data_IF_666315925148
#
_entry.id   IF_666315925148
#
_cell.length_a   1.000
_cell.length_b   1.000
_cell.length_c   1.000
_cell.angle_alpha   90.00
_cell.angle_beta   90.00
_cell.angle_gamma   90.00
#
_symmetry.space_group_name_H-M   'P 1'
#
loop_
_entity.id
_entity.type
_entity.pdbx_description
1 polymer ?
#
# COMPACT_ATOMS: atom_id res chain seq x y z
N UNK A 1 -7.83 1.87 15.74
CA UNK A 1 -7.03 1.43 14.67
C UNK A 1 -5.88 1.90 13.88
N UNK A 2 -4.98 0.79 14.03
CA UNK A 2 -3.68 1.77 13.56
C UNK A 2 -4.15 1.50 11.57
N UNK A 3 -3.89 2.85 11.68
CA UNK A 3 -4.78 2.99 10.10
C UNK A 3 -3.63 2.13 9.29
N UNK A 4 -2.70 1.66 9.12
CA UNK A 4 -1.96 0.61 8.34
C UNK A 4 -2.31 -0.70 8.55
N UNK A 5 -2.82 -1.31 9.55
CA UNK A 5 -2.56 -2.58 9.70
C UNK A 5 -4.40 -2.81 9.32
N UNK A 6 -5.44 -1.79 9.54
CA UNK A 6 -7.03 -1.74 9.09
C UNK A 6 -6.26 -2.38 7.28
N UNK A 7 -5.98 -1.23 6.72
CA UNK A 7 -4.85 -1.38 5.41
C UNK A 7 -4.92 -2.51 5.05
N UNK A 8 -4.12 -3.28 5.61
CA UNK A 8 -3.58 -3.88 5.06
C UNK A 8 -4.23 -5.55 5.40
N UNK A 9 -5.29 -5.36 6.24
CA UNK A 9 -6.25 -6.76 6.52
C UNK A 9 -7.02 -6.66 5.35
N UNK A 10 -7.34 -5.30 4.90
CA UNK A 10 -8.51 -5.27 3.36
C UNK A 10 -7.96 -5.12 2.19
N UNK A 11 -6.53 -5.42 2.07
CA UNK A 11 -5.71 -5.56 0.77
C UNK A 11 -6.72 -6.97 0.54
N UNK A 12 -6.84 -6.93 -1.50
CA UNK A 12 -7.88 -8.11 -1.96
C UNK A 12 -9.10 -7.73 -1.75
N UNK A 13 -10.18 -6.59 -1.05
CA UNK A 13 -11.19 -7.04 -0.63
C UNK A 13 -11.84 -5.91 -2.05
N UNK A 14 -12.78 -5.87 -2.04
CA UNK A 14 -14.04 -5.07 -2.73
C UNK A 14 -14.23 -3.33 -2.20
N UNK A 15 -14.19 -2.73 -3.15
CA UNK A 15 -14.74 -0.97 -2.21
C UNK A 15 -16.23 -1.52 -1.88
N UNK A 16 -16.96 -2.87 -2.14
CA UNK A 16 -18.21 -2.63 -1.46
C UNK A 16 -18.11 -4.01 -0.13
N UNK A 17 -17.21 -4.48 0.32
CA UNK A 17 -17.19 -4.93 1.62
C UNK A 17 -17.46 -3.98 2.45
N UNK A 18 -18.19 -4.34 3.49
CA UNK A 18 -18.28 -3.73 4.36
C UNK A 18 -17.34 -3.19 5.26
N UNK A 19 -16.08 -4.14 5.62
CA UNK A 19 -14.84 -3.54 6.28
C UNK A 19 -14.39 -2.70 5.45
N UNK A 20 -14.43 -2.91 3.89
CA UNK A 20 -13.31 -1.53 3.48
C UNK A 20 -14.22 -0.52 3.45
N UNK A 21 -16.27 -0.18 3.17
CA UNK A 21 -16.28 1.00 3.41
C UNK A 21 -16.29 1.77 4.95
N UNK A 22 -16.22 0.65 6.01
CA UNK A 22 -16.26 1.43 7.06
C UNK A 22 -15.02 1.90 7.40
N UNK A 23 -13.87 1.03 6.87
CA UNK A 23 -12.62 1.48 7.01
C UNK A 23 -12.17 2.95 6.61
N UNK A 24 -12.73 2.91 4.69
CA UNK A 24 -12.34 4.38 4.22
C UNK A 24 -13.81 5.34 5.24
N UNK A 25 -14.83 5.21 5.69
CA UNK A 25 -15.50 6.44 6.17
C UNK A 25 -14.84 6.84 7.51
N UNK A 26 -14.29 5.70 8.32
CA UNK A 26 -13.47 5.92 9.52
C UNK A 26 -11.81 7.14 8.95
N UNK A 27 -11.47 7.10 8.11
CA UNK A 27 -10.47 7.65 7.15
C UNK A 27 -10.91 9.18 6.65
N UNK A 28 -12.38 8.91 6.87
CA UNK A 28 -12.95 10.39 5.83
C UNK A 28 -12.86 10.63 4.16
N UNK A 29 -12.79 9.49 4.13
CA UNK A 29 -13.08 9.45 2.16
C UNK A 29 -14.48 9.37 2.05
N UNK A 30 -14.66 10.27 0.32
CA UNK A 30 -15.70 10.18 -0.14
C UNK A 30 -15.84 9.55 -0.99
N UNK A 31 -17.11 9.02 -0.26
CA UNK A 31 -17.93 7.42 -1.20
C UNK A 31 -18.99 8.64 -1.89
N UNK A 32 -19.50 7.54 -3.11
CA UNK A 32 -18.61 6.27 -3.76
C UNK A 32 -17.31 6.97 -3.93
N UNK A 33 -16.47 5.70 -4.01
CA UNK A 33 -15.35 6.16 -4.95
C UNK A 33 -15.50 6.69 -6.14
N UNK A 34 -14.69 7.59 -6.44
CA UNK A 34 -14.21 7.84 -8.26
C UNK A 34 -13.89 7.08 -8.65
N UNK A 35 -14.46 6.54 -10.00
CA UNK A 35 -14.20 5.73 -11.78
C UNK A 35 -12.87 6.24 -11.89
N UNK A 36 -12.09 5.36 -11.96
CA UNK A 36 -10.75 5.65 -12.86
C UNK A 36 -11.32 6.55 -14.05
N UNK A 37 -10.22 7.19 -14.48
CA UNK A 37 -10.41 7.89 -15.63
C UNK A 37 -10.32 7.10 -16.89
N UNK A 38 -11.09 7.80 -18.17
CA UNK A 38 -11.01 6.45 -19.42
C UNK A 38 -9.94 6.16 -19.84
N UNK A 39 -9.59 4.85 -19.85
CA UNK A 39 -8.25 4.33 -20.32
C UNK A 39 -7.50 3.79 -19.48
N UNK A 40 -7.56 4.29 -18.03
CA UNK A 40 -7.08 3.99 -16.60
C UNK A 40 -7.72 2.84 -16.20
N UNK A 41 -6.51 2.12 -15.31
CA UNK A 41 -7.37 0.72 -14.01
C UNK A 41 -7.55 1.48 -12.72
N UNK A 42 -6.97 1.70 -12.28
CA UNK A 42 -6.61 2.61 -11.23
C UNK A 42 -6.93 3.83 -10.75
N UNK A 43 -7.66 4.11 -9.91
CA UNK A 43 -7.85 5.36 -9.14
C UNK A 43 -7.39 5.44 -7.27
N UNK A 44 -6.61 6.10 -7.41
CA UNK A 44 -5.86 6.85 -5.88
C UNK A 44 -7.11 7.25 -4.70
N UNK A 45 -6.88 7.10 -3.79
CA UNK A 45 -7.82 7.73 -2.53
C UNK A 45 -6.71 8.49 -1.38
N UNK A 46 -6.44 9.49 -1.90
CA UNK A 46 -5.62 10.37 -0.91
C UNK A 46 -6.50 10.94 0.34
N UNK A 47 -5.69 10.57 1.32
CA UNK A 47 -6.53 10.70 2.73
C UNK A 47 -6.18 11.99 3.44
N UNK A 48 -6.96 12.91 3.18
CA UNK A 48 -6.65 14.75 3.51
C UNK A 48 -5.87 14.15 5.38
N UNK A 49 -5.22 14.94 5.54
CA UNK A 49 -4.17 14.97 7.11
C UNK A 49 -3.73 13.62 7.40
N UNK A 50 -3.71 12.06 6.68
CA UNK A 50 -3.42 11.00 6.93
C UNK A 50 -1.97 10.64 5.94
N UNK A 51 -1.04 9.72 6.39
CA UNK A 51 0.16 9.60 5.65
C UNK A 51 -0.13 8.18 5.09
N UNK A 52 -1.19 8.01 4.28
CA UNK A 52 -1.66 7.06 3.69
C UNK A 52 -2.18 7.18 2.02
N UNK A 53 -2.16 6.18 1.37
CA UNK A 53 -2.88 7.18 0.35
C UNK A 53 -3.38 5.04 -0.05
N UNK A 54 -4.45 5.23 -0.46
CA UNK A 54 -4.60 3.67 -1.45
C UNK A 54 -5.01 3.63 -2.42
N UNK A 55 -4.88 2.86 -3.63
CA UNK A 55 -4.78 2.26 -4.73
C UNK A 55 -5.96 1.32 -4.53
N UNK A 56 -7.19 1.60 -5.68
CA UNK A 56 -7.84 0.95 -6.17
C UNK A 56 -7.75 0.64 -7.78
N UNK A 57 -8.12 -0.52 -7.90
CA UNK A 57 -7.68 -1.28 -8.93
C UNK A 57 -8.96 -2.00 -9.66
N UNK A 58 -9.35 -1.69 -10.82
CA UNK A 58 -10.47 -2.25 -11.47
C UNK A 58 -10.58 -4.09 -11.25
N UNK A 59 -11.19 -4.77 -11.08
CA UNK A 59 -11.38 -5.99 -10.29
C UNK A 59 -10.78 -6.85 -11.73
N UNK A 60 -11.64 -6.14 -13.14
CA UNK A 60 -11.50 -7.09 -14.12
C UNK A 60 -9.63 -7.00 -14.70
N UNK A 61 -8.99 -6.08 -14.03
CA UNK A 61 -7.50 -5.98 -14.36
C UNK A 61 -6.51 -7.35 -13.96
N UNK A 62 -7.42 -7.25 -12.54
CA UNK A 62 -7.11 -8.83 -11.47
C UNK A 62 -6.82 -10.12 -12.22
N UNK A 63 -5.60 -10.53 -12.04
CA UNK A 63 -5.86 -12.10 -12.52
C UNK A 63 -7.18 -12.80 -11.56
N UNK A 64 -7.49 -13.56 -11.91
CA UNK A 64 -8.85 -14.19 -11.96
C UNK A 64 -9.86 -12.95 -11.89
N UNK A 65 -10.06 -12.07 -12.51
CA UNK A 65 -10.91 -10.92 -12.53
C UNK A 65 -12.25 -10.91 -12.65
N UNK A 66 -12.76 -12.20 -13.42
CA UNK A 66 -13.81 -12.66 -13.41
C UNK A 66 -14.92 -12.93 -12.01
N UNK A 67 -13.80 -12.81 -11.10
CA UNK A 67 -15.12 -12.78 -9.80
C UNK A 67 -15.30 -11.43 -8.82
N UNK A 68 -15.31 -10.70 -10.06
CA UNK A 68 -15.39 -9.17 -9.82
C UNK A 68 -16.70 -9.19 -10.12
N UNK A 69 -17.55 -8.20 -10.25
CA UNK A 69 -18.60 -7.54 -10.82
C UNK A 69 -18.15 -6.77 -11.67
N UNK A 70 -18.57 -6.26 -12.82
CA UNK A 70 -18.24 -5.30 -13.78
C UNK A 70 -18.14 -3.70 -13.52
N UNK A 71 -17.09 -3.07 -12.99
CA UNK A 71 -16.81 -1.85 -12.66
C UNK A 71 -16.19 -1.93 -11.08
N UNK A 72 -16.51 -3.09 -10.74
CA UNK A 72 -16.36 -3.21 -9.36
C UNK A 72 -14.67 -2.57 -9.21
N UNK A 73 -14.16 -1.94 -8.16
CA UNK A 73 -12.78 -1.76 -7.77
C UNK A 73 -12.12 -2.44 -6.10
N UNK A 74 -11.26 -2.80 -6.53
CA UNK A 74 -10.61 -3.49 -5.41
C UNK A 74 -9.00 -2.80 -4.79
N UNK A 75 -9.41 -2.82 -3.35
CA UNK A 75 -8.16 -2.40 -2.71
C UNK A 75 -6.65 -3.35 -3.18
N UNK A 76 -5.79 -2.63 -4.19
CA UNK A 76 -4.74 -3.32 -4.52
C UNK A 76 -3.77 -3.02 -3.56
N UNK A 77 -3.10 -1.69 -3.57
CA UNK A 77 -2.42 -1.31 -2.73
C UNK A 77 -2.53 -0.18 -1.52
N UNK A 78 -1.88 -0.13 -1.01
CA UNK A 78 -1.64 1.23 0.23
C UNK A 78 -0.24 1.69 0.23
N UNK A 79 -0.09 2.85 0.13
CA UNK A 79 0.99 3.40 0.34
C UNK A 79 1.07 4.26 1.82
N UNK A 80 2.56 3.83 2.45
CA UNK A 80 2.60 5.14 3.68
C UNK A 80 3.75 6.17 3.15
N UNK A 81 2.46 6.81 3.32
CA UNK A 81 3.68 8.04 2.54
C UNK A 81 3.84 9.64 3.86
N UNK A 82 5.47 8.81 4.14
CA UNK A 82 5.95 9.70 5.13
C UNK A 82 6.42 11.54 4.56
N UNK A 83 5.46 12.25 4.30
CA UNK A 83 5.29 13.66 3.50
C UNK A 83 6.25 14.58 4.93
N UNK A 84 7.23 15.12 4.65
CA UNK A 84 7.17 16.32 5.07
C UNK A 84 6.66 16.89 6.33
N UNK A 85 7.26 16.77 7.79
CA UNK A 85 6.87 17.59 8.28
C UNK A 85 7.09 16.92 10.14
N UNK A 86 8.20 15.81 10.49
CA UNK A 86 8.81 15.48 11.62
C UNK A 86 7.21 14.55 12.38
N UNK A 87 6.21 14.22 12.18
CA UNK A 87 5.31 13.83 12.76
C UNK A 87 5.82 12.13 12.79
N UNK A 88 5.26 11.51 13.74
CA UNK A 88 5.54 10.04 14.02
C UNK A 88 4.83 9.11 13.03
N UNK A 89 5.50 8.28 12.48
CA UNK A 89 3.95 7.26 11.93
C UNK A 89 3.80 6.17 12.88
N UNK A 90 2.58 5.96 13.64
CA UNK A 90 2.55 5.05 14.41
C UNK A 90 1.71 3.91 14.15
N UNK A 91 2.11 2.05 13.87
CA UNK A 91 1.57 1.69 13.85
C UNK A 91 1.54 0.90 12.18
N UNK A 92 2.46 0.84 11.74
CA UNK A 92 3.17 0.85 10.28
C UNK A 92 3.03 -0.52 9.86
N UNK A 93 3.23 -1.03 8.53
CA UNK A 93 2.34 -2.67 8.72
C UNK A 93 3.86 -2.98 8.76
N UNK A 94 3.54 -4.66 9.27
CA UNK A 94 4.99 -5.53 9.15
C UNK A 94 6.33 -5.01 10.31
N UNK A 95 5.23 -4.17 11.52
CA UNK A 95 5.81 -3.42 12.69
C UNK A 95 7.11 -2.85 11.77
N UNK A 96 6.94 -2.08 10.69
CA UNK A 96 8.12 -1.36 9.98
C UNK A 96 8.65 -0.45 10.91
N UNK A 97 9.93 -0.08 11.66
CA UNK A 97 10.20 1.07 12.15
C UNK A 97 10.92 1.96 10.88
N UNK A 98 10.38 2.96 10.52
CA UNK A 98 10.86 4.51 9.73
C UNK A 98 12.10 4.50 9.46
N UNK A 99 12.17 5.00 10.66
CA UNK A 99 14.10 4.97 10.78
C UNK A 99 15.00 3.56 10.48
N UNK A 100 14.56 2.41 10.23
CA UNK A 100 15.38 1.56 9.33
C UNK A 100 16.14 1.42 8.74
N UNK A 101 17.71 1.49 8.92
CA UNK A 101 18.53 1.79 7.40
C UNK A 101 18.30 0.30 6.78
N UNK A 102 18.63 0.33 5.32
CA UNK A 102 18.43 -0.43 4.12
C UNK A 102 18.63 -2.20 5.00
N UNK A 103 19.97 -1.77 5.64
CA UNK A 103 20.88 -3.33 5.88
C UNK A 103 19.64 -3.81 6.99
N UNK A 104 19.13 -2.67 7.86
CA UNK A 104 18.57 -3.52 8.89
C UNK A 104 17.28 -3.85 8.58
N UNK A 105 16.59 -3.92 7.06
CA UNK A 105 15.04 -4.04 6.36
C UNK A 105 15.70 -5.73 6.05
N UNK A 106 17.18 -5.76 5.24
CA UNK A 106 17.55 -7.04 4.52
C UNK A 106 17.43 -8.23 6.25
N UNK A 107 18.39 -7.35 7.22
CA UNK A 107 18.57 -8.11 8.67
C UNK A 107 16.96 -8.88 8.62
N UNK A 108 16.10 -7.92 9.03
CA UNK A 108 14.33 -8.61 9.43
C UNK A 108 13.94 -9.48 8.12
N UNK A 109 14.14 -9.02 7.40
CA UNK A 109 13.03 -9.86 6.11
C UNK A 109 14.06 -11.37 5.06
N UNK A 110 15.31 -10.93 5.65
CA UNK A 110 16.11 -11.52 4.47
C UNK A 110 16.25 -11.14 2.94
N UNK A 111 16.87 -11.79 2.23
CA UNK A 111 17.21 -11.13 0.77
C UNK A 111 15.77 -10.70 0.12
N UNK A 112 15.58 -9.86 -0.24
CA UNK A 112 14.84 -9.42 -1.31
C UNK A 112 14.85 -10.25 -2.66
N UNK A 113 13.43 -10.22 -2.95
CA UNK A 113 13.10 -11.04 -3.75
C UNK A 113 13.70 -9.78 -5.19
N UNK A 114 13.94 -8.71 -5.21
CA UNK A 114 14.04 -8.12 -6.19
C UNK A 114 14.83 -6.26 -5.57
N UNK A 115 15.26 -6.10 -6.20
CA UNK A 115 16.75 -5.01 -5.19
C UNK A 115 17.34 -4.10 -6.38
N UNK A 116 16.82 -2.86 -6.32
CA UNK A 116 17.68 -2.13 -7.71
C UNK A 116 18.49 -1.33 -6.48
N UNK A 117 19.83 -1.62 -7.53
CA UNK A 117 21.13 -0.95 -7.47
C UNK A 117 20.88 0.24 -7.99
N UNK A 118 22.08 1.74 -7.39
CA UNK A 118 21.87 2.54 -8.07
C UNK A 118 21.05 4.08 -7.31
N UNK A 119 20.36 4.56 -8.16
CA UNK A 119 19.41 5.69 -8.42
C UNK A 119 18.26 5.58 -7.39
N UNK A 120 17.26 4.64 -7.37
CA UNK A 120 16.30 4.27 -7.04
C UNK A 120 16.12 3.60 -5.10
N UNK A 121 17.51 2.86 -4.91
CA UNK A 121 17.64 2.67 -3.47
C UNK A 121 16.07 1.75 -3.26
N UNK A 122 15.38 0.61 -3.96
CA UNK A 122 14.40 0.38 -3.57
C UNK A 122 14.76 -1.30 -3.26
N UNK A 123 14.28 -1.80 -2.70
CA UNK A 123 13.73 -3.60 -2.28
C UNK A 123 12.92 -3.90 -1.64
N UNK A 124 12.05 -5.14 -2.76
CA UNK A 124 10.91 -5.96 -2.43
C UNK A 124 11.14 -6.82 -2.09
N UNK A 125 9.82 -7.43 -1.32
CA UNK A 125 9.62 -8.39 -0.64
C UNK A 125 8.49 -9.39 -0.78
N UNK A 126 8.33 -10.34 -1.14
CA UNK A 126 6.82 -11.27 -0.99
C UNK A 126 6.88 -11.75 0.78
N UNK A 127 5.89 -11.31 1.21
CA UNK A 127 5.62 -11.97 2.55
C UNK A 127 4.14 -12.68 2.26
N UNK A 128 4.03 -13.98 2.18
CA UNK A 128 3.14 -14.33 2.22
C UNK A 128 2.12 -14.04 1.14
N UNK A 129 0.62 -13.66 0.94
CA UNK A 129 0.27 -13.31 -0.38
C UNK A 129 0.07 -11.80 -0.29
N UNK A 130 1.23 -11.35 0.25
CA UNK A 130 1.41 -10.00 0.00
C UNK A 130 2.83 -9.26 -0.46
N UNK A 131 3.37 -8.34 -0.89
CA UNK A 131 4.43 -7.96 -1.85
C UNK A 131 4.76 -6.49 -1.32
N UNK A 132 5.86 -6.54 -0.69
CA UNK A 132 6.36 -5.06 0.12
C UNK A 132 7.68 -4.74 -0.50
N UNK A 133 7.38 -3.06 -1.24
CA UNK A 133 8.29 -2.28 -1.45
C UNK A 133 9.09 -1.52 -0.56
N UNK A 134 9.66 -1.45 -0.26
CA UNK A 134 10.86 -0.16 0.45
C UNK A 134 11.31 0.36 -0.12
N UNK A 135 11.02 2.26 -0.61
CA UNK A 135 11.96 3.13 -1.05
C UNK A 135 13.09 3.78 0.08
N UNK A 136 14.25 3.34 -0.14
CA UNK A 136 15.70 4.21 0.91
C UNK A 136 15.46 5.76 0.74
N UNK A 137 16.22 6.22 1.04
CA UNK A 137 16.69 8.04 1.07
C UNK A 137 18.52 7.37 0.15
N UNK A 138 18.77 8.37 -0.04
CA UNK A 138 19.86 8.16 -1.21
C UNK A 138 21.05 7.78 -0.26
N UNK A 139 21.17 8.23 0.51
CA UNK A 139 22.28 7.71 1.87
C UNK A 139 21.21 6.34 2.20
N UNK A 140 20.39 5.57 2.51
CA UNK A 140 19.75 4.15 2.34
C UNK A 140 20.21 4.49 4.16
N UNK A 141 20.07 5.54 5.10
CA UNK A 141 19.58 5.27 6.58
C UNK A 141 18.40 5.35 6.94
N UNK A 142 17.60 5.72 5.93
CA UNK A 142 16.17 5.79 6.63
C UNK A 142 14.95 5.14 5.46
N UNK A 143 13.50 4.61 5.74
CA UNK A 143 12.96 4.37 4.97
C UNK A 143 11.87 6.04 4.32
N UNK A 144 12.07 6.10 2.74
CA UNK A 144 11.27 6.99 2.41
C UNK A 144 9.85 6.53 2.10
N UNK A 145 9.76 5.94 1.70
CA UNK A 145 8.57 5.16 1.50
C UNK A 145 7.85 3.46 1.59
N UNK A 146 7.00 3.10 2.08
CA UNK A 146 6.77 2.07 1.76
C UNK A 146 5.10 1.50 1.08
N UNK A 147 5.25 0.46 0.04
CA UNK A 147 3.95 0.24 -0.54
C UNK A 147 4.16 -1.59 -0.48
N UNK A 148 2.43 -1.39 0.17
CA UNK A 148 2.13 -3.05 0.36
C UNK A 148 0.85 -3.43 -0.18
N UNK A 149 1.56 -4.24 -1.51
CA UNK A 149 0.27 -4.95 -2.38
C UNK A 149 -0.40 -6.35 -2.02
N UNK A 150 -1.38 -6.79 -2.55
CA UNK A 150 -2.04 -7.72 -2.66
C UNK A 150 -1.06 -8.57 -3.47
N UNK A 151 -0.58 -9.71 -3.67
CA UNK A 151 -0.68 -10.56 -4.52
C UNK A 151 -1.64 -11.71 -5.19
N UNK A 152 -2.26 -11.46 -6.55
CA UNK A 152 -2.84 -12.01 -7.24
C UNK A 152 -2.27 -12.92 -7.89
N UNK A 153 -2.69 -14.34 -7.23
CA UNK A 153 -1.85 -15.53 -8.41
C UNK A 153 -3.44 -16.21 -9.69
#
# INVERSE_FOLDING_TARGET
MAIYKGALALLGKSETDAAVVDYLKSLGATLPLKRPPRGEKETNVEVPGQQIELLFTLGSELPNGTRFAEGELVLRTFFVLPEEAGRPIDGTPFDLDMTMTREQARAKFGEPEWSSGGSLKNDRWVLGDKRMLLSFTSDERRIRQVSVSQLFE
#
